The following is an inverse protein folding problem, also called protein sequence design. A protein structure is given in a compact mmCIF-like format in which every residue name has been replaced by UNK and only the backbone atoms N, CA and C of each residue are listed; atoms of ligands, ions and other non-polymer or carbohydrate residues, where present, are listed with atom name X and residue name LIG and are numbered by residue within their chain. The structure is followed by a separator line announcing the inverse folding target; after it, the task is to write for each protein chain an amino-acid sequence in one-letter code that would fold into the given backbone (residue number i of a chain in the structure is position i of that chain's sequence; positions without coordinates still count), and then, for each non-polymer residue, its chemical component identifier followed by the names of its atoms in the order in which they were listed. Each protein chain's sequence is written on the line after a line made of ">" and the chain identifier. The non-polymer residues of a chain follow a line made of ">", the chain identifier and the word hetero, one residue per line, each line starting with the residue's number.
data_IF_212282600142
#
_entry.id   IF_212282600142
#
_cell.length_a   1.000
_cell.length_b   1.000
_cell.length_c   1.000
_cell.angle_alpha   90.00
_cell.angle_beta   90.00
_cell.angle_gamma   90.00
#
_symmetry.space_group_name_H-M   'P 1'
#
loop_
_entity.id
_entity.type
_entity.pdbx_description
1 polymer ?
#
# COMPACT_ATOMS: atom_id res chain seq x y z
N UNK A 1 18.17 9.66 53.71
CA UNK A 1 18.35 9.58 52.27
C UNK A 1 17.86 8.15 51.76
N UNK A 2 17.97 7.42 52.50
CA UNK A 2 17.72 5.70 51.43
C UNK A 2 16.10 6.19 50.49
N UNK A 3 15.08 6.64 51.54
CA UNK A 3 13.82 6.74 51.55
C UNK A 3 13.34 8.09 50.37
N UNK A 4 13.77 9.06 50.24
CA UNK A 4 14.13 10.30 49.60
C UNK A 4 14.73 9.51 47.71
N UNK A 5 15.66 8.70 47.97
CA UNK A 5 16.24 8.08 46.46
C UNK A 5 14.89 7.20 46.02
N UNK A 6 14.55 6.06 46.99
CA UNK A 6 13.39 5.80 46.56
C UNK A 6 11.85 6.64 45.63
N UNK A 7 11.41 7.23 46.91
CA UNK A 7 10.75 8.37 45.73
C UNK A 7 11.09 9.33 45.06
N UNK A 8 12.35 9.23 44.57
CA UNK A 8 12.80 9.80 43.18
C UNK A 8 13.04 9.13 42.25
N UNK A 9 13.28 7.80 42.06
CA UNK A 9 13.19 6.60 41.43
C UNK A 9 11.71 6.04 41.06
N UNK A 10 10.75 6.23 42.10
CA UNK A 10 9.39 5.80 41.55
C UNK A 10 9.00 6.96 40.73
N UNK A 11 8.87 8.43 41.10
CA UNK A 11 8.50 9.90 40.49
C UNK A 11 8.85 9.57 39.25
N UNK A 12 10.16 9.23 38.95
CA UNK A 12 11.18 9.01 37.58
C UNK A 12 10.00 8.19 36.72
N UNK A 13 9.77 7.05 37.61
CA UNK A 13 8.83 5.75 36.57
C UNK A 13 7.14 6.39 36.61
N UNK A 14 7.00 7.10 37.55
CA UNK A 14 5.77 7.58 36.63
C UNK A 14 5.17 8.20 35.97
N UNK A 15 6.39 9.04 35.40
CA UNK A 15 6.09 10.36 34.53
C UNK A 15 6.06 10.02 32.68
N UNK A 16 6.56 9.47 32.25
CA UNK A 16 6.76 8.61 30.73
C UNK A 16 7.44 7.57 30.78
N UNK A 17 6.99 6.65 30.98
CA UNK A 17 7.95 5.02 30.61
C UNK A 17 7.79 5.25 29.19
N UNK A 18 8.87 4.69 27.90
CA UNK A 18 9.10 4.54 26.84
C UNK A 18 7.69 3.18 26.25
N UNK A 19 7.21 2.38 27.24
CA UNK A 19 6.50 1.41 26.96
C UNK A 19 5.27 1.55 27.21
N UNK A 20 4.90 3.18 27.77
CA UNK A 20 3.47 3.66 27.43
C UNK A 20 3.02 4.16 26.49
N UNK A 21 3.84 4.28 25.07
CA UNK A 21 4.06 5.26 23.86
C UNK A 21 3.74 4.03 22.89
N UNK A 22 2.20 3.62 22.39
CA UNK A 22 1.95 2.91 21.22
C UNK A 22 2.65 2.52 19.90
N UNK A 23 3.72 3.89 19.88
CA UNK A 23 4.51 3.84 19.02
C UNK A 23 6.20 2.89 19.25
N UNK A 24 5.91 2.71 20.56
CA UNK A 24 7.34 2.27 20.79
C UNK A 24 7.47 0.62 21.37
N UNK A 25 5.70 0.12 21.17
CA UNK A 25 5.50 -1.51 21.20
C UNK A 25 4.72 -2.16 20.22
N UNK A 26 5.62 -1.93 19.09
CA UNK A 26 5.57 -2.89 17.56
C UNK A 26 4.72 -4.06 17.72
N UNK A 27 5.26 -5.05 18.42
CA UNK A 27 4.96 -6.15 18.95
C UNK A 27 3.42 -6.34 19.36
N UNK A 28 3.36 -5.81 20.28
CA UNK A 28 1.37 -5.25 20.81
C UNK A 28 0.56 -5.19 20.04
N UNK A 29 0.93 -3.79 19.44
CA UNK A 29 0.65 -3.42 17.80
C UNK A 29 0.42 -4.41 16.83
N UNK A 30 0.77 -5.53 16.95
CA UNK A 30 0.81 -6.76 15.68
C UNK A 30 -0.22 -7.65 16.49
N UNK A 31 0.06 -7.94 17.36
CA UNK A 31 -0.77 -8.54 18.40
C UNK A 31 -2.22 -8.18 18.16
N UNK A 32 -2.70 -7.09 18.33
CA UNK A 32 -3.85 -6.27 18.66
C UNK A 32 -4.61 -6.11 17.12
N UNK A 33 -3.74 -6.34 16.28
CA UNK A 33 -4.65 -6.61 14.68
C UNK A 33 -4.77 -7.23 14.40
N UNK A 34 -3.85 -8.34 14.92
CA UNK A 34 -4.29 -9.65 14.14
C UNK A 34 -4.94 -11.02 14.97
N UNK A 35 -4.52 -10.84 16.55
CA UNK A 35 -4.94 -11.88 17.12
C UNK A 35 -6.32 -11.42 18.04
N UNK A 36 -6.63 -10.52 18.08
CA UNK A 36 -7.81 -10.05 18.47
C UNK A 36 -8.62 -9.92 17.38
N UNK A 37 -10.25 -10.84 17.96
CA UNK A 37 -10.76 -10.64 16.75
C UNK A 37 -11.89 -9.51 17.19
N UNK A 38 -12.78 -9.13 15.73
CA UNK A 38 -13.39 -7.86 15.80
C UNK A 38 -14.75 -8.09 16.27
N UNK A 39 -15.79 -9.32 16.96
CA UNK A 39 -16.51 -9.52 17.39
C UNK A 39 -16.66 -9.86 18.93
N UNK A 40 -17.90 -9.19 19.85
CA UNK A 40 -17.61 -8.92 21.09
C UNK A 40 -17.43 -10.53 21.73
N UNK A 41 -17.85 -11.57 21.54
CA UNK A 41 -18.60 -12.93 22.24
C UNK A 41 -17.16 -13.29 21.54
N UNK A 42 -16.41 -13.53 20.71
CA UNK A 42 -14.95 -14.05 20.31
C UNK A 42 -14.10 -13.32 20.63
N UNK A 43 -13.74 -12.13 21.24
CA UNK A 43 -12.98 -11.45 21.89
C UNK A 43 -12.71 -11.94 23.36
N UNK A 44 -14.46 -12.06 23.58
CA UNK A 44 -14.05 -12.45 25.59
C UNK A 44 -13.91 -14.13 25.51
N UNK A 45 -14.07 -15.24 24.31
CA UNK A 45 -13.34 -16.28 24.09
C UNK A 45 -11.77 -16.40 23.82
N UNK A 46 -11.42 -15.50 23.68
CA UNK A 46 -9.96 -15.11 23.30
C UNK A 46 -9.11 -14.85 24.32
N UNK A 47 -9.56 -13.93 25.08
CA UNK A 47 -8.88 -13.83 26.57
C UNK A 47 -7.45 -14.34 26.55
N UNK A 48 -8.14 -15.97 27.35
CA UNK A 48 -7.16 -17.00 27.80
C UNK A 48 -5.92 -17.18 27.12
N UNK A 49 -5.76 -16.90 25.81
CA UNK A 49 -4.52 -16.88 24.55
C UNK A 49 -3.97 -15.46 24.32
N UNK A 50 -4.80 -14.23 24.48
CA UNK A 50 -4.45 -13.43 23.80
C UNK A 50 -3.78 -12.40 25.16
N UNK A 51 -4.28 -12.57 26.25
CA UNK A 51 -3.49 -11.41 27.40
C UNK A 51 -2.17 -12.37 27.51
N UNK A 52 -1.70 -13.32 27.68
CA UNK A 52 -0.49 -14.38 27.77
C UNK A 52 0.07 -13.63 26.76
N UNK A 53 -0.44 -13.54 25.09
CA UNK A 53 0.58 -13.67 24.19
C UNK A 53 1.06 -12.05 24.01
N UNK A 54 0.26 -11.21 24.86
CA UNK A 54 0.07 -9.80 24.20
C UNK A 54 0.66 -9.38 25.67
N UNK A 55 0.79 -10.06 26.68
CA UNK A 55 1.91 -9.63 27.83
C UNK A 55 3.63 -10.27 26.87
N UNK A 56 3.93 -10.97 26.79
CA UNK A 56 4.92 -11.53 25.88
C UNK A 56 5.58 -10.68 24.98
N UNK A 57 4.43 -10.03 24.20
CA UNK A 57 5.05 -9.12 23.32
C UNK A 57 4.91 -7.92 23.55
N UNK A 58 4.79 -7.58 24.93
CA UNK A 58 4.96 -6.17 25.89
C UNK A 58 6.56 -5.82 26.17
N UNK A 59 6.48 -7.22 26.74
CA UNK A 59 7.88 -7.35 27.41
C UNK A 59 9.32 -8.30 26.66
N UNK A 60 8.76 -8.24 25.33
CA UNK A 60 9.99 -8.08 24.04
C UNK A 60 10.22 -6.62 23.62
N UNK A 61 8.90 -6.45 23.47
CA UNK A 61 9.28 -4.82 23.04
C UNK A 61 9.72 -4.23 23.73
N UNK A 62 9.47 -3.83 25.50
CA UNK A 62 10.49 -3.41 26.01
C UNK A 62 11.67 -3.76 26.38
N UNK A 63 11.82 -4.93 26.46
CA UNK A 63 13.84 -5.57 26.61
C UNK A 63 14.15 -5.52 25.23
N UNK A 64 13.75 -5.60 24.15
CA UNK A 64 14.69 -6.13 22.86
C UNK A 64 14.67 -4.92 21.74
N UNK A 65 13.11 -4.77 20.91
CA UNK A 65 13.07 -3.95 20.42
C UNK A 65 12.70 -2.72 20.64
N UNK A 66 12.42 -1.69 22.00
CA UNK A 66 12.65 -0.13 21.64
C UNK A 66 13.79 0.05 21.97
N UNK A 67 14.80 -0.49 22.86
CA UNK A 67 16.08 -0.36 23.31
C UNK A 67 17.30 -0.40 21.80
N UNK A 68 16.60 -1.26 20.87
CA UNK A 68 17.14 -1.63 19.12
C UNK A 68 16.42 -0.45 18.21
N UNK A 69 15.43 -0.06 18.34
CA UNK A 69 14.98 0.89 17.58
C UNK A 69 15.70 2.68 18.15
N UNK A 70 15.99 2.48 19.45
CA UNK A 70 16.54 4.07 20.02
C UNK A 70 18.20 3.88 19.63
N UNK A 71 18.30 2.83 19.72
CA UNK A 71 20.25 3.09 19.37
C UNK A 71 20.98 4.09 18.32
N UNK A 72 19.87 4.37 16.99
CA UNK A 72 20.40 4.85 15.70
C UNK A 72 20.14 6.13 16.12
N UNK A 73 19.48 6.71 17.23
CA UNK A 73 19.20 8.07 17.84
C UNK A 73 20.36 8.05 18.99
N UNK A 74 20.71 7.57 19.82
CA UNK A 74 21.65 7.27 20.80
C UNK A 74 22.64 7.76 20.34
N UNK A 75 23.13 7.27 19.21
CA UNK A 75 24.62 7.05 18.41
C UNK A 75 24.81 8.50 17.56
N UNK A 76 23.37 8.89 17.01
CA UNK A 76 23.27 10.12 16.45
C UNK A 76 23.90 11.71 17.17
N UNK A 77 22.82 11.53 18.35
CA UNK A 77 23.06 12.86 19.51
C UNK A 77 24.73 12.48 20.21
N UNK A 78 25.22 11.67 20.55
CA UNK A 78 26.74 11.08 20.86
C UNK A 78 27.55 11.75 19.75
N UNK A 79 27.23 11.32 17.88
CA UNK A 79 28.18 12.06 17.13
C UNK A 79 28.00 13.54 17.61
N UNK A 80 26.47 14.15 17.02
CA UNK A 80 26.06 15.17 17.14
C UNK A 80 26.60 15.97 18.13
N UNK A 81 26.79 15.98 19.87
CA UNK A 81 27.55 16.16 21.04
C UNK A 81 28.72 16.26 21.11
N UNK A 82 29.49 15.41 20.60
CA UNK A 82 31.34 15.48 20.53
C UNK A 82 31.59 15.79 19.61
N UNK A 83 31.23 15.22 18.35
CA UNK A 83 31.57 15.58 16.93
C UNK A 83 31.42 16.12 15.82
N UNK A 84 30.22 17.19 16.53
CA UNK A 84 29.81 18.32 15.40
C UNK A 84 31.14 19.53 15.81
N UNK A 85 32.10 19.80 14.82
CA UNK A 85 32.77 20.73 14.94
C UNK A 85 32.65 21.81 13.64
N UNK A 86 32.99 23.00 13.38
CA UNK A 86 32.97 23.57 12.49
C UNK A 86 33.94 23.88 11.69
N UNK A 87 33.62 23.95 9.88
CA UNK A 87 35.18 23.76 9.92
C UNK A 87 35.66 25.30 10.04
N UNK A 88 35.42 26.53 10.80
CA UNK A 88 36.06 27.54 10.78
C UNK A 88 36.79 27.14 12.57
N UNK A 89 36.61 25.86 13.32
CA UNK A 89 37.08 25.37 14.70
C UNK A 89 38.65 24.74 14.22
N UNK A 90 38.54 24.56 12.84
CA UNK A 90 39.81 23.76 12.63
C UNK A 90 40.97 24.39 12.02
N UNK A 91 40.89 25.61 11.07
CA UNK A 91 41.34 26.61 10.58
C UNK A 91 41.95 27.69 12.00
N UNK A 92 41.08 27.67 13.17
CA UNK A 92 41.44 28.86 13.75
C UNK A 92 41.98 27.82 15.44
N UNK A 93 42.31 26.57 15.09
CA UNK A 93 42.22 25.98 16.65
C UNK A 93 42.60 24.22 17.00
N UNK A 94 43.36 24.42 15.29
CA UNK A 94 43.70 22.87 15.32
C UNK A 94 44.28 22.13 16.20
N UNK A 95 45.37 22.62 16.98
CA UNK A 95 46.25 22.06 18.04
C UNK A 95 44.90 21.15 19.05
N UNK A 96 44.18 22.51 19.45
CA UNK A 96 43.04 22.47 20.46
C UNK A 96 41.91 21.37 20.29
N UNK A 97 41.92 21.41 18.52
CA UNK A 97 40.96 20.25 18.32
C UNK A 97 41.25 18.98 18.18
N UNK A 98 42.37 18.87 17.61
CA UNK A 98 43.29 17.70 17.75
C UNK A 98 43.89 17.21 19.37
N UNK A 99 43.93 17.86 20.15
CA UNK A 99 44.30 17.33 21.38
C UNK A 99 42.74 17.00 22.31
N UNK A 100 41.38 17.22 21.79
CA UNK A 100 40.52 17.34 22.22
C UNK A 100 39.91 15.87 21.47
N UNK A 101 40.16 15.07 20.90
CA UNK A 101 40.07 13.83 20.22
C UNK A 101 40.16 12.67 21.18
N UNK A 102 40.79 12.78 21.46
CA UNK A 102 41.55 11.65 22.83
C UNK A 102 40.08 11.62 24.36
N UNK A 103 39.97 12.66 24.66
CA UNK A 103 39.00 12.81 25.49
C UNK A 103 37.41 12.55 24.62
N UNK A 104 37.21 13.07 23.68
CA UNK A 104 36.01 12.59 22.82
C UNK A 104 35.76 11.50 23.07
N UNK A 105 36.97 10.82 22.28
CA UNK A 105 36.71 8.93 22.24
C UNK A 105 36.45 8.30 23.18
N UNK A 106 37.24 8.87 24.20
CA UNK A 106 36.35 7.99 25.49
C UNK A 106 35.39 8.61 26.10
N UNK A 107 34.96 10.06 26.05
CA UNK A 107 33.25 10.25 25.94
C UNK A 107 32.18 9.51 25.49
N UNK A 108 33.00 9.25 24.72
CA UNK A 108 31.83 8.53 22.96
C UNK A 108 30.71 7.72 23.52
N UNK A 109 31.38 6.55 24.20
CA UNK A 109 30.77 5.42 25.15
C UNK A 109 29.94 6.03 25.76
N UNK A 110 30.11 7.02 26.80
CA UNK A 110 29.34 7.03 28.52
C UNK A 110 28.51 8.11 27.74
N UNK A 111 28.54 8.87 27.28
CA UNK A 111 27.52 9.82 26.27
C UNK A 111 26.30 9.05 25.75
N UNK A 112 26.68 7.92 24.80
CA UNK A 112 25.62 6.51 24.23
C UNK A 112 25.51 6.05 24.97
N UNK A 113 25.56 5.54 25.65
CA UNK A 113 25.30 4.33 26.88
C UNK A 113 24.36 5.45 27.74
N UNK A 114 24.40 6.54 27.92
CA UNK A 114 23.54 7.27 28.74
C UNK A 114 21.87 7.31 28.34
N UNK A 115 22.23 8.69 26.87
CA UNK A 115 20.89 8.71 26.12
C UNK A 115 20.38 7.50 25.94
N UNK A 116 21.36 6.41 25.22
CA UNK A 116 20.52 4.94 25.26
C UNK A 116 19.49 4.20 26.23
N UNK A 117 19.93 4.68 27.08
CA UNK A 117 19.44 3.89 28.14
C UNK A 117 18.59 4.36 28.89
N UNK A 118 18.75 6.40 28.77
CA UNK A 118 17.56 7.06 29.41
C UNK A 118 16.43 7.26 28.38
N UNK A 119 16.74 7.26 27.10
CA UNK A 119 15.62 6.95 25.84
C UNK A 119 15.05 4.67 25.74
N UNK A 120 15.37 4.46 26.68
CA UNK A 120 15.08 2.84 27.02
C UNK A 120 14.28 3.14 27.88
N UNK A 121 14.01 3.80 28.46
CA UNK A 121 13.47 3.56 30.20
C UNK A 121 12.37 4.95 29.74
N UNK A 122 12.70 6.09 29.46
CA UNK A 122 12.14 6.91 29.00
C UNK A 122 11.83 7.75 27.78
N UNK A 123 10.30 8.05 27.44
CA UNK A 123 9.82 8.33 26.16
C UNK A 123 9.91 9.89 26.41
N UNK A 124 12.02 10.20 26.05
CA UNK A 124 12.16 11.68 26.03
C UNK A 124 12.27 11.92 24.31
N UNK A 125 12.26 11.18 23.62
CA UNK A 125 11.81 11.48 22.03
C UNK A 125 10.50 12.15 22.06
N UNK A 126 10.88 13.67 21.43
CA UNK A 126 9.51 14.51 21.57
C UNK A 126 9.51 14.13 20.18
N UNK A 127 10.13 13.66 19.13
CA UNK A 127 10.14 13.34 17.58
C UNK A 127 9.01 12.29 17.46
N UNK A 128 9.12 11.06 18.90
CA UNK A 128 8.02 9.87 18.46
C UNK A 128 6.35 10.04 18.63
N UNK A 129 6.53 11.14 19.75
CA UNK A 129 5.25 11.87 19.90
C UNK A 129 5.02 12.42 18.47
N UNK A 130 5.48 13.28 17.70
CA UNK A 130 5.17 14.15 16.67
C UNK A 130 5.30 13.56 15.35
N UNK A 131 6.20 12.28 14.91
CA UNK A 131 5.86 11.26 14.18
C UNK A 131 5.03 10.62 14.41
N UNK A 132 4.09 9.99 15.08
CA UNK A 132 3.44 9.95 15.14
C UNK A 132 1.72 10.65 15.21
N UNK A 133 2.17 11.63 15.76
CA UNK A 133 0.49 12.87 15.35
C UNK A 133 0.92 12.89 13.63
N UNK A 134 1.97 13.30 13.28
CA UNK A 134 2.46 13.62 11.65
C UNK A 134 1.43 12.10 10.75
N UNK A 135 2.03 10.97 10.88
CA UNK A 135 1.50 10.03 10.55
C UNK A 135 0.06 9.81 10.73
N UNK A 136 -0.63 10.06 11.79
CA UNK A 136 -1.76 9.95 11.95
C UNK A 136 -2.39 10.41 11.84
N UNK A 137 -2.30 12.50 11.51
CA UNK A 137 -2.58 13.04 10.54
C UNK A 137 -2.34 12.89 9.17
N UNK A 138 -1.59 12.28 8.73
CA UNK A 138 -1.24 11.79 7.17
C UNK A 138 -2.37 10.64 7.19
N UNK A 139 -3.15 9.68 7.76
CA UNK A 139 -3.78 8.52 7.28
C UNK A 139 -5.17 9.02 7.42
N UNK A 140 -5.13 10.14 8.23
CA UNK A 140 -6.66 11.23 8.80
C UNK A 140 -6.78 11.66 7.13
N UNK A 141 -5.68 12.68 6.53
CA UNK A 141 -6.28 13.17 5.66
C UNK A 141 -6.34 11.94 4.43
N UNK A 142 -5.56 11.34 4.11
CA UNK A 142 -5.68 9.91 3.08
C UNK A 142 -7.28 9.35 3.21
N UNK A 143 -7.52 9.32 4.50
CA UNK A 143 -8.84 8.66 4.51
C UNK A 143 -9.85 9.42 4.06
N UNK A 144 -9.75 10.85 4.79
CA UNK A 144 -10.84 12.04 4.32
C UNK A 144 -10.99 12.31 2.81
N UNK A 145 -9.71 12.35 2.13
CA UNK A 145 -9.49 12.52 0.62
C UNK A 145 -9.83 11.15 -0.30
N UNK A 146 -9.71 10.20 0.32
CA UNK A 146 -10.35 8.59 -0.45
C UNK A 146 -11.64 8.49 0.03
N UNK A 147 -12.48 9.24 0.84
CA UNK A 147 -14.09 9.12 1.20
C UNK A 147 -14.46 10.83 -0.03
N UNK A 148 -13.59 11.14 0.33
CA UNK A 148 -14.10 12.75 -0.36
C UNK A 148 -14.00 12.26 -2.29
N UNK A 149 -12.65 11.65 -2.47
CA UNK A 149 -12.78 11.13 -3.82
C UNK A 149 -13.81 10.04 -4.27
N UNK A 150 -14.33 8.99 -3.38
CA UNK A 150 -15.57 7.80 -3.99
C UNK A 150 -16.94 8.64 -3.83
N UNK A 151 -16.73 9.99 -2.92
CA UNK A 151 -17.88 10.73 -2.77
C UNK A 151 -18.54 11.57 -4.29
N UNK A 152 -17.48 12.45 -4.97
CA UNK A 152 -17.14 12.78 -5.85
C UNK A 152 -17.58 11.59 -6.88
N UNK A 153 -17.00 10.18 -7.56
CA UNK A 153 -17.76 9.50 -7.86
C UNK A 153 -18.54 9.18 -8.00
N UNK A 154 -19.53 9.13 -6.73
CA UNK A 154 -20.49 8.62 -6.62
C UNK A 154 -21.94 10.02 -7.06
N UNK A 155 -21.39 10.65 -6.76
CA UNK A 155 -22.22 12.25 -7.43
C UNK A 155 -21.42 12.47 -8.86
N UNK A 156 -20.95 11.72 -9.53
CA UNK A 156 -20.53 11.77 -11.05
C UNK A 156 -19.36 12.99 -11.38
N UNK A 157 -19.15 13.35 -10.04
CA UNK A 157 -17.87 14.97 -10.45
C UNK A 157 -16.52 13.74 -10.95
N UNK A 158 -16.52 12.68 -11.95
CA UNK A 158 -15.18 12.17 -12.63
C UNK A 158 -13.87 13.04 -12.69
N UNK A 159 -14.08 14.20 -12.91
CA UNK A 159 -12.99 15.01 -13.07
C UNK A 159 -12.35 15.41 -11.60
N UNK A 160 -13.13 15.37 -10.80
CA UNK A 160 -12.75 15.77 -9.18
C UNK A 160 -12.02 14.13 -8.90
N UNK A 161 -12.55 13.29 -9.39
CA UNK A 161 -12.32 12.04 -8.79
C UNK A 161 -10.59 11.79 -9.60
N UNK A 162 -10.66 12.10 -10.95
CA UNK A 162 -9.46 11.70 -11.42
C UNK A 162 -8.34 12.61 -10.60
N UNK A 163 -8.54 13.83 -10.47
CA UNK A 163 -7.74 15.28 -10.25
C UNK A 163 -7.55 14.53 -9.00
N UNK A 164 -7.80 13.97 -7.66
CA UNK A 164 -7.61 13.63 -6.74
C UNK A 164 -6.70 12.47 -6.81
N UNK A 165 -7.41 11.55 -7.23
CA UNK A 165 -6.31 10.33 -7.69
C UNK A 165 -5.10 10.48 -8.69
N UNK A 166 -4.94 11.19 -9.50
CA UNK A 166 -3.84 11.38 -10.00
C UNK A 166 -2.53 12.00 -9.17
N UNK A 167 -3.47 12.79 -8.13
CA UNK A 167 -2.61 13.60 -7.54
C UNK A 167 -2.04 12.32 -6.24
N UNK A 168 -2.99 11.62 -5.84
CA UNK A 168 -2.43 10.52 -4.80
C UNK A 168 -1.61 9.81 -5.14
N UNK A 169 -1.99 9.19 -6.80
CA UNK A 169 -0.82 8.43 -6.72
C UNK A 169 0.45 8.84 -7.29
N UNK A 170 0.87 9.73 -7.75
CA UNK A 170 1.87 10.53 -8.07
C UNK A 170 2.83 10.76 -6.33
N UNK A 171 1.86 10.58 -5.67
CA UNK A 171 2.28 10.61 -4.04
C UNK A 171 3.30 9.25 -3.56
N UNK A 172 2.82 7.95 -4.31
CA UNK A 172 3.01 6.67 -4.21
C UNK A 172 2.18 5.95 -3.26
N UNK A 173 0.84 6.68 -3.39
CA UNK A 173 -0.11 5.80 -2.71
C UNK A 173 -0.95 4.42 -3.17
N UNK A 174 -1.21 3.63 -2.77
CA UNK A 174 -1.75 2.37 -2.68
C UNK A 174 -2.72 1.78 -3.67
N UNK A 175 -3.05 1.05 -3.98
CA UNK A 175 -3.79 0.25 -5.75
C UNK A 175 -5.10 0.74 -5.38
N UNK A 176 -5.50 1.20 -3.85
CA UNK A 176 -6.93 2.10 -3.68
C UNK A 176 -7.15 3.37 -4.65
N UNK A 177 -6.16 4.00 -4.93
CA UNK A 177 -6.29 4.94 -5.60
C UNK A 177 -6.07 5.02 -6.97
N UNK A 178 -5.85 3.61 -7.09
CA UNK A 178 -5.39 3.59 -8.77
C UNK A 178 -7.20 3.09 -9.10
N UNK A 179 -7.79 2.02 -8.29
CA UNK A 179 -8.99 1.76 -8.58
C UNK A 179 -9.82 2.86 -8.86
N UNK A 180 -10.11 3.90 -7.72
CA UNK A 180 -10.63 4.67 -7.65
C UNK A 180 -10.61 5.88 -8.74
N UNK A 181 -9.59 5.70 -9.89
CA UNK A 181 -8.72 6.29 -11.04
C UNK A 181 -9.26 5.71 -12.26
N UNK A 182 -9.04 4.37 -11.53
CA UNK A 182 -9.71 3.87 -13.08
C UNK A 182 -11.37 3.75 -13.09
N UNK A 183 -12.29 3.71 -12.18
CA UNK A 183 -13.41 3.73 -11.63
C UNK A 183 -13.95 5.01 -12.49
N UNK A 184 -13.07 6.10 -12.18
CA UNK A 184 -13.48 7.44 -12.73
C UNK A 184 -13.26 7.71 -14.16
N UNK A 185 -12.13 7.51 -14.88
CA UNK A 185 -12.02 7.24 -16.41
C UNK A 185 -13.04 6.34 -17.20
N UNK A 186 -13.41 5.10 -16.56
CA UNK A 186 -14.56 4.71 -16.88
C UNK A 186 -15.82 4.88 -16.99
N UNK A 187 -16.11 5.55 -15.91
CA UNK A 187 -17.55 6.53 -16.02
C UNK A 187 -17.28 7.60 -17.10
N UNK A 188 -16.48 8.29 -17.01
CA UNK A 188 -16.33 9.51 -18.21
C UNK A 188 -15.79 8.82 -19.73
N UNK A 189 -15.85 7.72 -19.83
CA UNK A 189 -15.54 7.19 -21.34
C UNK A 189 -14.41 7.92 -21.57
N UNK A 190 -13.51 7.86 -20.61
CA UNK A 190 -11.94 8.39 -20.80
C UNK A 190 -10.99 7.33 -21.68
N UNK A 191 -11.00 6.89 -22.62
CA UNK A 191 -10.28 5.68 -23.11
C UNK A 191 -9.00 6.00 -23.20
N UNK A 192 -8.41 7.23 -23.74
CA UNK A 192 -6.87 7.58 -24.02
C UNK A 192 -6.41 7.46 -22.52
N UNK A 193 -7.16 8.42 -21.14
CA UNK A 193 -6.09 8.43 -19.74
C UNK A 193 -6.51 6.65 -19.28
N UNK A 194 -7.44 6.01 -19.53
CA UNK A 194 -6.95 4.38 -19.37
C UNK A 194 -6.04 3.67 -19.87
N UNK A 195 -5.56 3.89 -21.22
CA UNK A 195 -4.47 3.29 -22.03
C UNK A 195 -3.08 4.33 -21.43
N UNK A 196 -3.09 5.40 -20.64
CA UNK A 196 -1.86 6.03 -20.56
C UNK A 196 -1.55 5.66 -19.06
N UNK A 197 -2.61 5.31 -18.39
CA UNK A 197 -2.65 4.51 -16.74
C UNK A 197 -1.61 3.21 -16.88
N UNK A 198 -0.41 3.71 -17.56
CA UNK A 198 0.57 2.32 -17.63
C UNK A 198 0.61 1.73 -16.24
N UNK A 199 0.79 2.32 -15.04
CA UNK A 199 1.26 1.37 -13.43
C UNK A 199 -0.06 0.99 -12.71
N UNK A 200 -1.43 0.89 -13.24
CA UNK A 200 -2.62 1.05 -12.67
C UNK A 200 -3.80 0.29 -12.89
N UNK A 201 -3.60 -0.53 -13.95
CA UNK A 201 -4.52 -1.54 -14.08
C UNK A 201 -4.06 -2.81 -13.29
N UNK A 202 -2.82 -3.10 -11.94
CA UNK A 202 -3.01 -4.10 -11.38
C UNK A 202 -4.43 -4.05 -10.25
N UNK A 203 -4.95 -2.20 -10.60
CA UNK A 203 -6.27 -2.49 -9.33
C UNK A 203 -7.45 -2.82 -10.39
N UNK A 204 -7.25 -3.32 -11.55
CA UNK A 204 -8.49 -3.76 -12.21
C UNK A 204 -9.49 -5.20 -11.51
N UNK A 205 -7.94 -5.89 -10.73
CA UNK A 205 -8.83 -6.95 -9.97
C UNK A 205 -9.72 -6.31 -8.36
N UNK A 206 -9.31 -5.24 -8.00
CA UNK A 206 -9.48 -4.55 -7.53
C UNK A 206 -11.36 -3.23 -7.21
N UNK A 207 -11.42 -3.57 -9.10
CA UNK A 207 -12.80 -2.75 -9.31
C UNK A 207 -13.65 -3.41 -8.78
N UNK A 208 -14.47 -2.62 -8.46
CA UNK A 208 -16.11 -2.96 -8.01
C UNK A 208 -16.81 -3.61 -9.13
N UNK A 209 -17.61 -4.58 -9.28
CA UNK A 209 -18.45 -5.08 -10.21
C UNK A 209 -19.16 -4.16 -11.05
N UNK A 210 -19.99 -3.45 -10.80
CA UNK A 210 -20.78 -2.73 -11.05
C UNK A 210 -19.75 -1.21 -12.25
N UNK A 211 -18.84 -1.07 -12.00
CA UNK A 211 -17.73 -0.67 -13.29
C UNK A 211 -16.88 -1.42 -13.91
N UNK A 212 -16.96 -2.96 -13.53
CA UNK A 212 -16.51 -4.01 -14.60
C UNK A 212 -17.33 -3.95 -15.65
N UNK A 213 -18.62 -3.84 -15.60
CA UNK A 213 -19.97 -4.30 -16.44
C UNK A 213 -19.57 -2.76 -17.37
N UNK A 214 -19.93 -1.26 -16.90
CA UNK A 214 -19.44 -0.21 -17.54
C UNK A 214 -18.13 -0.36 -18.40
N UNK A 215 -17.15 -0.98 -17.95
CA UNK A 215 -16.13 -0.77 -18.67
C UNK A 215 -15.75 -2.20 -19.79
N UNK A 216 -17.03 -3.17 -19.81
CA UNK A 216 -17.08 -3.92 -21.12
C UNK A 216 -18.30 -3.36 -21.62
N UNK A 217 -19.05 -2.46 -21.38
CA UNK A 217 -20.16 -1.89 -22.09
C UNK A 217 -19.26 -0.69 -22.92
N UNK A 218 -18.79 0.00 -22.69
CA UNK A 218 -17.47 0.64 -22.75
C UNK A 218 -16.11 0.49 -23.88
N UNK A 219 -16.23 -1.18 -23.80
CA UNK A 219 -15.64 -1.82 -24.94
C UNK A 219 -16.87 -1.76 -26.21
N UNK A 220 -17.91 -2.01 -26.24
CA UNK A 220 -18.73 -2.05 -27.38
C UNK A 220 -19.20 -1.16 -27.90
N UNK A 221 -18.87 0.02 -27.03
CA UNK A 221 -19.91 1.05 -27.66
C UNK A 221 -18.13 2.32 -28.55
N UNK A 222 -16.91 2.23 -28.04
CA UNK A 222 -15.94 2.75 -28.18
C UNK A 222 -15.89 2.56 -30.12
N UNK A 223 -15.05 3.15 -30.10
CA UNK A 223 -14.35 2.95 -31.59
C UNK A 223 -13.19 2.29 -31.83
N UNK A 224 -13.03 1.44 -32.76
CA UNK A 224 -12.51 0.30 -33.10
C UNK A 224 -10.59 0.13 -32.52
N UNK A 225 -10.22 1.69 -32.42
CA UNK A 225 -8.62 1.88 -32.25
C UNK A 225 -8.83 1.57 -30.64
N UNK A 226 -9.83 2.65 -29.91
CA UNK A 226 -9.96 2.39 -28.43
C UNK A 226 -10.56 0.72 -28.01
N UNK A 227 -11.37 -0.12 -28.76
CA UNK A 227 -11.70 -1.21 -28.33
C UNK A 227 -10.49 -1.93 -28.53
N UNK A 228 -9.12 -1.66 -29.86
CA UNK A 228 -8.08 -2.94 -29.25
C UNK A 228 -7.45 -2.19 -28.26
N UNK A 229 -7.31 -0.99 -27.91
CA UNK A 229 -6.54 -0.51 -26.92
C UNK A 229 -6.99 -1.19 -25.31
N UNK A 230 -8.21 -1.27 -25.32
CA UNK A 230 -9.16 -1.53 -24.19
C UNK A 230 -8.95 -3.45 -24.22
N UNK A 231 -8.84 -3.58 -25.15
CA UNK A 231 -8.40 -5.58 -25.21
C UNK A 231 -7.01 -5.56 -24.77
N UNK A 232 -6.00 -5.24 -25.26
CA UNK A 232 -4.83 -5.28 -25.02
C UNK A 232 -4.88 -5.29 -23.34
N UNK A 233 -5.30 -4.31 -22.89
CA UNK A 233 -5.34 -3.90 -21.66
C UNK A 233 -5.82 -5.63 -20.82
N UNK A 234 -7.14 -5.76 -21.32
CA UNK A 234 -7.71 -7.38 -20.32
C UNK A 234 -6.41 -8.58 -20.59
N UNK A 235 -5.95 -8.09 -21.66
CA UNK A 235 -4.95 -9.41 -22.27
C UNK A 235 -3.59 -9.12 -21.57
N UNK A 236 -3.38 -8.31 -20.89
CA UNK A 236 -1.60 -7.88 -19.95
C UNK A 236 -2.21 -8.37 -18.44
N UNK A 237 -3.62 -8.29 -18.46
CA UNK A 237 -3.69 -8.13 -16.86
C UNK A 237 -4.20 -9.02 -16.18
N UNK A 238 -4.13 -10.03 -17.28
CA UNK A 238 -5.91 -11.38 -17.57
C UNK A 238 -5.70 -12.30 -16.49
N UNK A 239 -3.99 -12.26 -16.34
CA UNK A 239 -3.70 -13.55 -15.13
C UNK A 239 -4.08 -13.07 -13.67
N UNK A 240 -4.41 -11.87 -13.47
CA UNK A 240 -4.77 -11.69 -11.85
C UNK A 240 -6.11 -12.25 -11.46
N UNK A 241 -6.83 -12.41 -12.32
CA UNK A 241 -8.39 -12.85 -11.97
C UNK A 241 -8.69 -13.87 -11.60
N UNK A 242 -7.43 -14.61 -10.89
CA UNK A 242 -7.95 -15.87 -10.08
C UNK A 242 -8.85 -16.09 -8.80
N UNK A 243 -9.66 -15.36 -8.34
CA UNK A 243 -11.02 -15.30 -7.26
C UNK A 243 -11.83 -15.93 -7.71
N UNK A 244 -12.84 -16.24 -7.07
CA UNK A 244 -14.49 -17.07 -7.64
C UNK A 244 -15.23 -15.78 -8.27
N UNK A 245 -14.96 -14.87 -7.83
CA UNK A 245 -15.42 -13.74 -8.59
C UNK A 245 -15.32 -13.39 -9.72
N UNK A 246 -13.77 -13.55 -10.04
CA UNK A 246 -13.20 -13.35 -11.38
C UNK A 246 -13.81 -14.67 -12.13
N UNK A 247 -14.12 -15.37 -11.90
CA UNK A 247 -14.46 -16.73 -12.76
C UNK A 247 -16.24 -15.67 -13.42
N UNK A 248 -16.47 -15.31 -13.51
CA UNK A 248 -18.11 -15.06 -13.50
C UNK A 248 -17.44 -13.71 -14.89
N UNK A 249 -16.49 -12.99 -14.13
CA UNK A 249 -16.71 -11.61 -14.90
C UNK A 249 -15.48 -12.04 -16.22
N UNK A 250 -14.93 -13.58 -16.00
CA UNK A 250 -14.50 -13.99 -17.15
C UNK A 250 -15.51 -14.75 -18.32
N UNK A 251 -16.44 -15.30 -18.18
CA UNK A 251 -17.56 -15.34 -18.71
C UNK A 251 -18.26 -14.47 -19.08
N UNK A 252 -18.33 -13.50 -18.75
CA UNK A 252 -19.07 -11.86 -19.15
C UNK A 252 -18.24 -11.65 -20.10
N UNK A 253 -17.06 -11.61 -20.03
CA UNK A 253 -15.93 -10.93 -20.69
C UNK A 253 -16.02 -11.35 -21.66
N UNK A 254 -15.52 -13.19 -22.30
CA UNK A 254 -15.89 -13.56 -23.20
C UNK A 254 -17.63 -13.32 -24.07
N UNK A 255 -18.42 -13.40 -23.36
CA UNK A 255 -19.82 -13.05 -23.82
C UNK A 255 -19.88 -11.77 -24.33
N UNK A 256 -19.55 -10.48 -23.99
CA UNK A 256 -18.80 -9.52 -24.45
C UNK A 256 -18.19 -9.33 -25.93
N UNK A 257 -17.22 -10.35 -25.55
CA UNK A 257 -16.35 -10.37 -27.06
C UNK A 257 -17.08 -11.33 -28.05
N UNK A 258 -17.73 -12.27 -27.67
CA UNK A 258 -18.41 -12.96 -28.60
C UNK A 258 -19.36 -11.72 -29.74
N UNK A 259 -19.65 -11.00 -29.01
CA UNK A 259 -20.44 -8.98 -29.62
C UNK A 259 -19.30 -8.60 -30.85
N UNK A 260 -18.09 -8.31 -29.97
CA UNK A 260 -17.08 -7.59 -31.22
C UNK A 260 -16.98 -8.55 -32.02
N UNK A 261 -17.14 -9.88 -31.97
CA UNK A 261 -16.68 -10.93 -33.54
C UNK A 261 -17.54 -10.59 -34.40
N UNK A 262 -18.67 -10.13 -34.27
CA UNK A 262 -19.83 -8.95 -35.61
C UNK A 262 -18.99 -8.04 -36.31
N UNK A 263 -18.06 -7.74 -35.74
CA UNK A 263 -17.45 -5.91 -36.13
C UNK A 263 -16.70 -6.10 -37.19
N UNK A 264 -16.82 -5.00 -38.34
CA UNK A 264 -16.30 -4.93 -39.73
C UNK A 264 -14.85 -4.88 -38.78
N UNK A 265 -14.67 -4.31 -38.32
CA UNK A 265 -12.90 -3.97 -38.15
C UNK A 265 -12.29 -5.56 -37.88
N UNK A 266 -11.24 -5.99 -38.95
CA UNK A 266 -10.82 -7.36 -38.59
C UNK A 266 -9.79 -7.05 -37.51
N UNK A 267 -9.31 -6.15 -37.05
CA UNK A 267 -8.39 -5.72 -36.24
C UNK A 267 -8.89 -6.21 -34.95
N UNK A 268 -9.90 -5.28 -35.04
CA UNK A 268 -10.94 -5.56 -33.45
C UNK A 268 -11.54 -7.20 -33.67
N UNK A 269 -11.47 -7.62 -34.43
CA UNK A 269 -11.91 -9.13 -34.50
C UNK A 269 -10.64 -10.42 -34.16
N UNK A 270 -9.31 -10.02 -34.62
CA UNK A 270 -8.46 -10.47 -34.36
C UNK A 270 -7.88 -10.10 -32.75
N UNK A 271 -7.85 -9.21 -32.23
CA UNK A 271 -7.61 -8.57 -31.07
C UNK A 271 -8.32 -9.53 -30.20
N UNK A 272 -9.74 -9.28 -30.54
CA UNK A 272 -10.57 -10.47 -29.75
C UNK A 272 -10.64 -11.54 -29.87
N UNK A 273 -10.18 -12.77 -30.70
CA UNK A 273 -10.06 -13.66 -30.74
C UNK A 273 -8.54 -14.27 -29.81
N UNK A 274 -7.47 -13.23 -29.91
CA UNK A 274 -6.34 -13.02 -29.45
C UNK A 274 -6.90 -13.20 -27.52
N UNK A 275 -7.72 -12.50 -27.57
CA UNK A 275 -7.73 -12.04 -25.75
C UNK A 275 -8.91 -13.39 -25.39
N UNK A 276 -9.63 -13.83 -26.39
CA UNK A 276 -10.17 -15.52 -26.16
C UNK A 276 -9.46 -16.31 -25.80
N UNK A 277 -8.05 -16.41 -25.99
CA UNK A 277 -7.25 -17.25 -26.26
C UNK A 277 -6.83 -17.28 -24.98
N UNK A 278 -6.46 -16.64 -24.27
CA UNK A 278 -5.83 -16.07 -22.88
C UNK A 278 -6.58 -16.28 -21.86
N UNK A 279 -8.35 -16.16 -22.54
CA UNK A 279 -9.49 -16.69 -21.27
C UNK A 279 -9.80 -18.07 -21.80
N UNK A 280 -9.00 -18.81 -22.13
CA UNK A 280 -8.99 -20.44 -22.16
C UNK A 280 -9.33 -21.07 -20.70
N UNK A 281 -9.08 -20.56 -19.77
CA UNK A 281 -9.89 -21.42 -18.76
C UNK A 281 -11.77 -21.70 -18.82
N UNK A 282 -12.29 -20.51 -19.26
CA UNK A 282 -13.64 -20.41 -19.48
C UNK A 282 -14.02 -21.22 -20.35
N UNK A 283 -15.25 -21.95 -19.93
CA UNK A 283 -16.41 -22.69 -20.63
C UNK A 283 -17.06 -21.89 -21.91
N UNK A 284 -16.99 -20.32 -21.48
CA UNK A 284 -18.05 -19.43 -22.79
C UNK A 284 -16.70 -19.13 -24.03
N UNK A 285 -15.41 -18.98 -23.07
CA UNK A 285 -14.47 -18.52 -24.38
C UNK A 285 -13.98 -19.28 -25.21
N UNK A 286 -13.87 -20.99 -24.57
CA UNK A 286 -13.70 -22.46 -25.31
C UNK A 286 -14.95 -23.12 -26.51
N UNK A 287 -16.23 -21.97 -26.01
CA UNK A 287 -17.42 -22.24 -26.79
C UNK A 287 -17.47 -21.47 -27.89
N UNK A 288 -17.02 -20.06 -27.32
CA UNK A 288 -17.11 -18.90 -28.55
C UNK A 288 -15.68 -18.92 -29.18
N UNK A 289 -14.86 -19.32 -29.27
CA UNK A 289 -13.50 -19.76 -29.95
C UNK A 289 -13.92 -21.23 -30.98
N UNK A 290 -15.43 -22.17 -30.32
CA UNK A 290 -15.38 -23.27 -30.86
C UNK A 290 -16.10 -22.89 -32.24
N UNK A 291 -17.09 -21.74 -32.02
CA UNK A 291 -18.37 -21.23 -33.17
C UNK A 291 -17.17 -20.42 -33.78
N UNK A 292 -16.39 -19.78 -33.60
CA UNK A 292 -15.23 -19.07 -34.32
C UNK A 292 -14.83 -19.52 -35.62
N UNK A 293 -14.26 -20.94 -35.59
CA UNK A 293 -13.37 -22.39 -35.79
C UNK A 293 -13.88 -22.93 -36.91
N UNK A 294 -15.63 -22.36 -37.09
CA UNK A 294 -16.37 -23.69 -37.90
C UNK A 294 -16.69 -22.38 -38.75
N UNK A 295 -16.32 -20.73 -38.61
CA UNK A 295 -16.72 -19.94 -40.01
C UNK A 295 -16.38 -19.86 -40.50
N UNK A 296 -16.89 -19.28 -42.23
CA UNK A 296 -16.30 -19.21 -43.65
C UNK A 296 -15.58 -18.42 -43.49
N UNK A 297 -14.89 -17.70 -42.33
CA UNK A 297 -13.84 -16.60 -42.89
C UNK A 297 -12.39 -17.53 -43.00
N UNK A 298 -11.55 -17.90 -43.75
CA UNK A 298 -10.83 -18.74 -43.42
C UNK A 298 -9.47 -18.49 -42.86
N UNK A 299 -9.23 -16.86 -42.58
CA UNK A 299 -8.28 -16.41 -41.97
C UNK A 299 -9.03 -16.78 -39.98
N UNK A 300 -9.80 -15.68 -40.05
CA UNK A 300 -10.76 -16.11 -38.71
C UNK A 300 -10.42 -17.02 -38.04
N UNK A 301 -11.06 -18.20 -38.50
CA UNK A 301 -11.19 -19.59 -38.72
C UNK A 301 -10.08 -20.22 -38.35
N UNK A 302 -8.56 -20.04 -39.11
CA UNK A 302 -7.38 -20.40 -38.78
C UNK A 302 -6.72 -19.89 -37.63
N UNK A 303 -7.01 -18.05 -37.18
CA UNK A 303 -6.38 -17.82 -35.79
C UNK A 303 -7.32 -18.45 -34.47
N UNK A 304 -8.53 -18.80 -34.47
CA UNK A 304 -9.49 -19.43 -33.93
C UNK A 304 -9.02 -20.64 -33.34
N UNK A 305 -8.74 -21.55 -33.95
CA UNK A 305 -8.04 -23.11 -34.37
C UNK A 305 -6.71 -23.32 -33.55
N UNK A 306 -5.92 -21.86 -34.06
CA UNK A 306 -4.68 -21.77 -33.30
C UNK A 306 -4.98 -21.25 -31.60
N UNK A 307 -6.05 -20.75 -31.58
CA UNK A 307 -6.25 -20.16 -30.16
C UNK A 307 -6.77 -20.82 -29.49
N UNK A 308 -7.31 -21.95 -29.74
CA UNK A 308 -7.98 -22.87 -28.69
C UNK A 308 -6.94 -23.95 -28.08
#
# INVERSE_FOLDING_TARGET
>A
MRKITVLLIALLVLGGCAFKNRNNTPLLNLTEKHLVPKTQPAKAFSYPITIPLSFLAVMVDIVIIHPVMVTDDAARDAKDLLWTISESDWENRYLTTTASCVPRTVATPIFFVGDWLARSLFDITGKSAETGKIEEAKRLKEKTSKEEAQNALSQGDFDKAISMAKENVSRGYDKEWNAILLSALIMKKDVAGIAESKSKLDAMVDIKPEYFDSFLKLIEESAPVEQIRMLLLIQKHFWKFHTKEAAERIEQTALTLKGLLKSQDRAVVATSIATLSRLRGSSAAKKVLEEVSKGDDPVLSALAREAR
#
